data_IF_362719740663
#
_entry.id   IF_362719740663
#
_cell.length_a   1.000
_cell.length_b   1.000
_cell.length_c   1.000
_cell.angle_alpha   90.00
_cell.angle_beta   90.00
_cell.angle_gamma   90.00
#
_symmetry.space_group_name_H-M   'P 1'
#
loop_
_entity.id
_entity.type
_entity.pdbx_description
1 polymer ?
#
# COMPACT_ATOMS: atom_id res chain seq x y z
N UNK A 1 -3.21 -43.00 6.21
CA UNK A 1 -2.35 -42.04 6.48
C UNK A 1 -3.63 -40.74 7.11
N UNK A 2 -2.93 -40.81 8.65
CA UNK A 2 -4.14 -40.08 9.31
C UNK A 2 -3.69 -38.28 8.92
N UNK A 3 -5.04 -38.03 8.00
CA UNK A 3 -5.30 -36.59 7.77
C UNK A 3 -5.36 -35.92 9.18
N UNK A 4 -4.30 -35.15 9.63
CA UNK A 4 -3.99 -33.96 10.78
C UNK A 4 -5.12 -33.39 10.33
N UNK A 5 -6.18 -33.61 11.20
CA UNK A 5 -7.10 -31.96 11.29
C UNK A 5 -7.12 -31.27 11.53
N UNK A 6 -6.91 -30.35 10.76
CA UNK A 6 -5.92 -29.02 10.55
C UNK A 6 -6.80 -27.85 11.70
N UNK A 7 -6.00 -28.35 12.86
CA UNK A 7 -6.94 -27.17 14.54
C UNK A 7 -6.87 -26.12 13.80
N UNK A 8 -8.18 -25.66 14.21
CA UNK A 8 -8.75 -24.25 13.75
C UNK A 8 -8.44 -23.76 15.20
N UNK A 9 -7.87 -22.47 15.18
CA UNK A 9 -7.50 -21.17 16.42
C UNK A 9 -8.09 -20.05 16.00
N UNK A 10 -8.67 -19.27 16.98
CA UNK A 10 -9.07 -18.03 16.82
C UNK A 10 -8.16 -17.15 17.03
N UNK A 11 -8.78 -16.01 16.51
CA UNK A 11 -7.88 -14.55 16.12
C UNK A 11 -8.46 -13.42 16.61
N UNK A 12 -8.21 -12.92 17.93
CA UNK A 12 -9.38 -11.69 17.97
C UNK A 12 -8.24 -10.31 17.94
N UNK A 13 -8.72 -9.63 16.93
CA UNK A 13 -8.66 -8.57 16.61
C UNK A 13 -9.66 -7.40 17.03
N UNK A 14 -9.41 -5.91 17.57
CA UNK A 14 -9.35 -4.74 18.06
C UNK A 14 -9.53 -3.78 16.48
N UNK A 15 -10.95 -3.29 16.00
CA UNK A 15 -11.03 -2.71 14.82
C UNK A 15 -11.89 -1.46 15.21
N UNK A 16 -11.56 -0.23 14.97
CA UNK A 16 -12.63 0.53 15.28
C UNK A 16 -14.41 0.27 14.84
N UNK A 17 -15.60 0.54 15.25
CA UNK A 17 -16.48 0.13 14.51
C UNK A 17 -17.16 0.75 13.16
N UNK A 18 -16.73 2.04 13.03
CA UNK A 18 -16.29 2.39 11.56
C UNK A 18 -15.85 1.65 10.39
N UNK A 19 -15.04 0.93 10.91
CA UNK A 19 -14.07 0.27 9.84
C UNK A 19 -14.61 -1.12 10.01
N UNK A 20 -15.10 -1.47 10.67
CA UNK A 20 -15.78 -3.24 10.53
C UNK A 20 -17.16 -3.03 10.13
N UNK A 21 -17.59 -1.76 10.03
CA UNK A 21 -18.97 -1.79 9.07
C UNK A 21 -18.92 -1.38 7.77
N UNK A 22 -17.72 -0.41 7.47
CA UNK A 22 -17.22 -0.68 6.09
C UNK A 22 -16.44 -1.74 5.20
N UNK A 23 -16.33 -2.07 6.38
CA UNK A 23 -15.45 -3.39 5.65
C UNK A 23 -16.03 -4.43 5.12
N UNK A 24 -17.31 -4.74 6.51
CA UNK A 24 -18.63 -5.63 6.49
C UNK A 24 -19.13 -5.35 4.90
N UNK A 25 -19.91 -4.43 4.49
CA UNK A 25 -20.14 -3.98 3.69
C UNK A 25 -19.81 -4.26 2.13
N UNK A 26 -18.76 -3.97 2.05
CA UNK A 26 -17.75 -4.39 1.01
C UNK A 26 -18.00 -5.35 1.14
N UNK A 27 -16.96 -6.32 1.89
CA UNK A 27 -17.23 -7.86 1.53
C UNK A 27 -18.62 -8.52 1.40
N UNK A 28 -19.74 -8.39 1.47
CA UNK A 28 -20.98 -8.30 1.59
C UNK A 28 -21.16 -8.02 0.45
N UNK A 29 -20.90 -7.19 -0.55
CA UNK A 29 -21.43 -6.78 -2.14
C UNK A 29 -20.75 -7.49 -3.33
N UNK A 30 -19.55 -8.39 -2.22
CA UNK A 30 -18.57 -9.23 -2.74
C UNK A 30 -18.76 -10.59 -2.99
N UNK A 31 -19.95 -10.97 -1.98
CA UNK A 31 -21.08 -12.14 -1.21
C UNK A 31 -19.82 -12.77 -0.50
N UNK A 32 -18.96 -12.36 0.39
CA UNK A 32 -18.22 -13.11 1.15
C UNK A 32 -18.84 -12.21 2.84
N UNK A 33 -18.66 -12.88 3.73
CA UNK A 33 -18.64 -12.57 4.98
C UNK A 33 -17.26 -11.81 5.50
N UNK A 34 -17.24 -11.21 6.64
CA UNK A 34 -15.50 -10.24 7.12
C UNK A 34 -14.80 -11.61 7.13
N UNK A 35 -15.39 -12.85 8.10
CA UNK A 35 -14.60 -13.84 8.50
C UNK A 35 -13.40 -14.73 7.46
N UNK A 36 -14.48 -14.95 6.25
CA UNK A 36 -13.64 -15.75 4.96
C UNK A 36 -12.76 -14.47 4.25
N UNK A 37 -13.45 -13.18 4.40
CA UNK A 37 -12.39 -12.15 3.48
C UNK A 37 -10.97 -12.33 4.20
N UNK A 38 -11.02 -12.16 5.82
CA UNK A 38 -9.88 -12.20 6.81
C UNK A 38 -9.13 -13.72 6.54
N UNK A 39 -9.40 -14.53 6.35
CA UNK A 39 -8.88 -16.24 6.01
C UNK A 39 -8.52 -16.17 4.89
N UNK A 40 -8.90 -15.35 3.82
CA UNK A 40 -8.59 -14.84 2.05
C UNK A 40 -7.02 -14.51 2.44
N UNK A 41 -7.34 -12.66 3.04
CA UNK A 41 -5.91 -12.46 3.28
C UNK A 41 -4.99 -12.84 3.87
N UNK A 42 -5.03 -13.79 5.01
CA UNK A 42 -3.92 -14.68 5.78
C UNK A 42 -3.72 -15.83 4.83
N UNK A 43 -4.21 -16.35 3.68
CA UNK A 43 -3.70 -17.40 2.96
C UNK A 43 -3.35 -16.64 1.67
N UNK A 44 -3.50 -15.66 1.25
CA UNK A 44 -3.13 -14.65 0.40
C UNK A 44 -1.15 -14.36 0.88
N UNK A 45 -1.18 -13.68 2.22
CA UNK A 45 0.19 -13.69 2.95
C UNK A 45 1.06 -14.56 2.60
N UNK A 46 0.43 -15.84 3.09
CA UNK A 46 1.55 -17.07 3.12
C UNK A 46 1.91 -17.52 1.77
N UNK A 47 0.75 -17.48 0.63
CA UNK A 47 1.47 -17.94 -0.65
C UNK A 47 2.18 -16.81 -1.08
N UNK A 48 2.06 -15.62 -0.62
CA UNK A 48 3.05 -14.54 -1.78
C UNK A 48 4.45 -14.25 -0.70
N UNK A 49 4.33 -15.03 0.84
CA UNK A 49 5.93 -14.97 1.53
C UNK A 49 5.40 -13.54 1.85
N UNK A 50 4.41 -12.52 1.76
CA UNK A 50 4.34 -11.26 2.41
C UNK A 50 3.32 -10.56 2.35
N UNK A 51 3.06 -9.42 2.35
CA UNK A 51 1.79 -8.31 2.69
C UNK A 51 1.34 -8.80 1.24
N UNK A 52 -0.49 -9.43 1.47
CA UNK A 52 -1.35 -10.01 0.54
C UNK A 52 -1.71 -8.69 -0.74
N UNK A 53 -0.94 -7.70 -0.31
CA UNK A 53 -0.71 -6.46 -1.65
C UNK A 53 0.35 -5.84 -1.97
N UNK A 54 0.38 -4.81 -2.89
CA UNK A 54 1.71 -4.13 -3.13
C UNK A 54 1.57 -3.19 -1.88
N UNK A 55 2.96 -3.13 -1.29
CA UNK A 55 2.79 -1.92 -0.30
C UNK A 55 3.37 -0.68 -1.31
N UNK A 56 2.75 0.20 -1.99
CA UNK A 56 3.17 1.87 -2.87
C UNK A 56 3.94 2.51 -1.78
N UNK A 57 4.98 3.02 -1.95
CA UNK A 57 5.99 3.99 -1.52
C UNK A 57 4.90 5.44 -1.83
N UNK A 58 4.13 6.17 -0.99
CA UNK A 58 3.76 7.49 -1.34
C UNK A 58 4.91 8.66 -2.35
N UNK A 59 6.07 8.15 -2.38
CA UNK A 59 6.33 8.58 -3.28
C UNK A 59 6.20 8.66 -4.78
N UNK A 60 6.19 7.15 -4.83
CA UNK A 60 5.53 6.58 -6.47
C UNK A 60 4.07 6.92 -6.51
N UNK A 61 3.26 7.15 -6.05
CA UNK A 61 2.11 7.90 -6.37
C UNK A 61 1.89 8.83 -7.79
N UNK A 62 0.95 8.60 -8.38
CA UNK A 62 0.72 9.09 -9.70
C UNK A 62 0.63 10.30 -10.08
N UNK A 63 0.29 10.87 -8.48
CA UNK A 63 0.67 12.58 -8.65
C UNK A 63 1.69 13.28 -8.47
N UNK A 64 2.71 12.74 -7.42
CA UNK A 64 4.15 12.75 -7.19
C UNK A 64 4.88 12.52 -8.33
N UNK A 65 4.44 11.57 -9.09
CA UNK A 65 5.30 10.92 -10.57
C UNK A 65 4.87 11.52 -11.65
N UNK A 66 3.23 12.54 -11.56
CA UNK A 66 3.04 13.32 -12.74
C UNK A 66 3.87 14.82 -12.72
N UNK A 67 3.99 15.16 -11.28
CA UNK A 67 4.88 16.35 -10.87
C UNK A 67 6.57 16.21 -11.53
N UNK A 68 6.57 14.90 -10.69
CA UNK A 68 8.30 14.78 -10.89
C UNK A 68 8.63 15.15 -12.50
N UNK A 69 7.63 14.21 -13.50
CA UNK A 69 7.74 13.97 -15.25
C UNK A 69 7.46 15.73 -15.50
N UNK A 70 6.77 16.50 -14.62
CA UNK A 70 6.49 18.20 -15.38
C UNK A 70 7.75 18.70 -15.11
N UNK A 71 8.43 18.68 -13.92
CA UNK A 71 9.44 19.28 -13.60
C UNK A 71 11.13 18.67 -14.10
N UNK A 72 10.86 17.34 -14.77
CA UNK A 72 11.92 17.35 -15.39
C UNK A 72 11.46 17.69 -17.20
N UNK A 73 10.41 17.70 -17.84
CA UNK A 73 10.05 18.66 -18.76
C UNK A 73 10.38 20.27 -18.81
N UNK A 74 10.16 20.60 -17.71
CA UNK A 74 10.82 22.04 -17.56
C UNK A 74 11.84 22.67 -17.56
N UNK A 75 12.77 21.60 -16.64
CA UNK A 75 14.31 21.54 -16.39
C UNK A 75 14.37 21.13 -18.24
N UNK A 76 14.41 20.39 -18.68
CA UNK A 76 15.40 19.85 -19.98
C UNK A 76 14.16 21.04 -21.07
N UNK A 77 13.67 21.94 -21.04
CA UNK A 77 13.39 23.31 -21.83
C UNK A 77 14.00 24.02 -21.08
N UNK A 78 15.08 24.15 -20.70
CA UNK A 78 15.91 25.35 -19.72
C UNK A 78 15.11 26.61 -19.46
N UNK A 79 13.52 26.12 -18.94
CA UNK A 79 12.96 27.32 -18.20
C UNK A 79 12.89 27.68 -16.89
N UNK A 80 14.09 27.22 -16.22
CA UNK A 80 13.85 27.18 -14.86
C UNK A 80 15.31 26.71 -13.86
N UNK A 81 16.18 26.75 -14.52
CA UNK A 81 17.24 26.39 -13.79
C UNK A 81 18.16 27.38 -13.23
N UNK A 82 18.42 28.11 -12.47
CA UNK A 82 18.89 29.07 -11.14
C UNK A 82 20.25 28.54 -10.90
N UNK A 83 21.36 28.56 -11.67
CA UNK A 83 22.73 28.38 -11.21
C UNK A 83 22.87 29.07 -10.13
N UNK A 84 22.42 28.82 -8.68
CA UNK A 84 23.52 29.38 -7.58
C UNK A 84 24.84 28.84 -7.11
N UNK A 85 25.73 30.24 -8.07
CA UNK A 85 27.10 30.01 -7.98
C UNK A 85 27.15 29.66 -6.21
N UNK A 86 28.06 29.03 -5.28
CA UNK A 86 28.72 28.25 -4.59
C UNK A 86 29.70 29.93 -4.50
N UNK A 87 29.79 30.47 -3.34
CA UNK A 87 30.78 31.58 -3.20
C UNK A 87 31.42 31.31 -2.22
N UNK A 88 33.19 30.69 -2.86
CA UNK A 88 33.75 30.42 -2.02
C UNK A 88 34.60 31.46 -1.04
N UNK A 89 33.58 31.67 -0.13
CA UNK A 89 34.51 32.96 1.03
C UNK A 89 35.11 31.85 1.82
N UNK A 90 36.48 31.47 1.05
CA UNK A 90 37.90 31.54 1.82
C UNK A 90 38.46 32.32 1.88
N UNK A 91 38.56 33.11 3.19
CA UNK A 91 39.09 34.05 3.95
C UNK A 91 39.11 34.09 5.53
#
# INVERSE_FOLDING_TARGET
MQDREKKKVTIAVKVSQADQQRATEIFESLGLDLATAINIFIKKSIAEGGFPFEIKDPFYSEANQAELSRRFQKVASSQDIHSRQLSENGK
#
